data_IF_956857151722
#
_entry.id   IF_956857151722
#
_cell.length_a   1.000
_cell.length_b   1.000
_cell.length_c   1.000
_cell.angle_alpha   90.00
_cell.angle_beta   90.00
_cell.angle_gamma   90.00
#
_symmetry.space_group_name_H-M   'P 1'
#
loop_
_entity.id
_entity.type
_entity.pdbx_description
1 polymer ?
#
# COMPACT_ATOMS: atom_id res chain seq x y z
N UNK A 1 -14.77 -20.54 -6.21
CA UNK A 1 -14.21 -18.88 -5.91
C UNK A 1 -12.58 -19.70 -6.78
N UNK A 2 -11.98 -18.25 -7.89
CA UNK A 2 -11.16 -18.92 -8.16
C UNK A 2 -9.47 -18.10 -7.48
N UNK A 3 -8.58 -19.04 -6.75
CA UNK A 3 -7.86 -18.47 -5.89
C UNK A 3 -7.16 -17.86 -7.25
N UNK A 4 -7.28 -16.20 -6.25
CA UNK A 4 -5.88 -15.43 -7.10
C UNK A 4 -4.88 -14.93 -6.41
N UNK A 5 -3.50 -13.75 -6.55
CA UNK A 5 -3.21 -12.99 -6.17
C UNK A 5 -3.44 -11.99 -5.59
N UNK A 6 -3.31 -11.51 -4.32
CA UNK A 6 -3.12 -10.62 -3.73
C UNK A 6 -2.39 -9.25 -4.19
N UNK A 7 -2.46 -8.09 -3.91
CA UNK A 7 -1.16 -7.50 -4.44
C UNK A 7 -1.30 -6.52 -3.19
N UNK A 8 0.09 -6.50 -2.32
CA UNK A 8 0.27 -5.48 -1.26
C UNK A 8 0.18 -4.54 -2.08
N UNK A 9 1.90 -4.34 -2.75
CA UNK A 9 2.96 -3.00 -3.24
C UNK A 9 4.10 -3.91 -4.31
N UNK A 10 4.78 -3.11 -4.36
CA UNK A 10 6.16 -3.23 -5.19
C UNK A 10 7.49 -2.51 -4.43
N UNK A 11 8.21 -3.56 -4.16
CA UNK A 11 9.31 -3.28 -3.58
C UNK A 11 10.54 -3.47 -4.62
N UNK A 12 11.84 -2.50 -3.97
CA UNK A 12 12.86 -2.28 -4.89
C UNK A 12 14.14 -3.63 -4.42
N UNK A 13 14.40 -4.49 -5.34
CA UNK A 13 15.14 -5.25 -4.60
C UNK A 13 17.24 -4.48 -4.85
N UNK A 14 17.48 -4.03 -3.66
CA UNK A 14 18.38 -3.80 -3.34
C UNK A 14 19.87 -4.15 -3.92
N UNK A 15 19.82 -6.10 -3.51
CA UNK A 15 20.95 -6.59 -4.44
C UNK A 15 20.42 -7.77 -5.37
N UNK A 16 21.64 -7.96 -6.38
CA UNK A 16 20.85 -9.13 -6.96
C UNK A 16 21.25 -10.43 -6.11
N UNK A 17 20.99 -10.51 -5.46
CA UNK A 17 19.99 -11.87 -4.01
C UNK A 17 18.97 -11.77 -4.48
N UNK A 18 18.95 -13.13 -5.23
CA UNK A 18 17.21 -13.64 -5.54
C UNK A 18 17.03 -13.43 -3.46
N UNK A 19 15.84 -12.50 -3.96
CA UNK A 19 14.91 -12.01 -2.27
C UNK A 19 14.58 -13.17 -2.17
N UNK A 20 15.10 -13.95 -1.90
CA UNK A 20 14.33 -15.28 -1.23
C UNK A 20 12.83 -15.01 -0.39
N UNK A 21 12.23 -15.74 -0.76
CA UNK A 21 10.66 -14.92 -0.46
C UNK A 21 10.82 -14.92 0.88
N UNK A 22 10.22 -13.38 0.72
CA UNK A 22 10.41 -12.59 1.94
C UNK A 22 9.52 -13.36 3.08
N UNK A 23 9.89 -14.25 3.58
CA UNK A 23 9.53 -14.90 4.94
C UNK A 23 9.29 -13.44 6.03
N UNK A 24 8.90 -12.69 5.22
CA UNK A 24 8.28 -11.50 6.69
C UNK A 24 7.77 -12.50 7.42
N UNK A 25 7.87 -12.49 8.68
CA UNK A 25 8.24 -13.35 9.99
C UNK A 25 6.77 -13.47 10.62
N UNK A 26 6.07 -13.90 9.81
CA UNK A 26 4.13 -14.34 9.78
C UNK A 26 3.65 -15.39 9.17
N UNK A 27 2.98 -16.45 9.99
CA UNK A 27 1.85 -17.30 9.39
C UNK A 27 0.90 -16.61 8.28
N UNK A 28 1.19 -15.61 7.46
CA UNK A 28 0.27 -15.45 6.83
C UNK A 28 0.20 -15.40 5.17
N UNK A 29 1.50 -16.03 4.65
CA UNK A 29 1.52 -16.80 3.67
C UNK A 29 1.59 -15.74 2.26
N UNK A 30 2.02 -14.47 2.72
CA UNK A 30 2.74 -13.25 2.16
C UNK A 30 4.55 -13.72 1.26
N UNK A 31 4.45 -13.75 0.14
CA UNK A 31 5.69 -13.84 -0.50
C UNK A 31 6.12 -12.79 -1.84
N UNK A 32 7.12 -13.22 -2.57
CA UNK A 32 7.31 -12.46 -3.74
C UNK A 32 7.38 -12.77 -5.29
N UNK A 33 7.34 -11.96 -6.09
CA UNK A 33 7.04 -12.57 -7.27
C UNK A 33 8.35 -11.29 -7.89
N UNK A 34 9.33 -11.49 -8.34
CA UNK A 34 10.67 -11.20 -8.69
C UNK A 34 10.77 -10.74 -10.41
N UNK A 35 10.64 -9.33 -11.26
CA UNK A 35 10.81 -9.40 -11.95
C UNK A 35 12.29 -8.00 -12.42
N UNK A 36 13.36 -8.64 -12.77
CA UNK A 36 14.63 -7.57 -12.59
C UNK A 36 15.06 -7.04 -11.19
N UNK A 37 15.11 -6.22 -10.99
CA UNK A 37 15.30 -5.02 -9.61
C UNK A 37 14.31 -5.11 -9.14
N UNK A 38 12.83 -5.45 -9.75
CA UNK A 38 11.62 -4.66 -8.32
C UNK A 38 10.88 -6.36 -7.90
N UNK A 39 10.19 -6.50 -7.22
CA UNK A 39 9.37 -7.29 -6.41
C UNK A 39 8.04 -7.01 -6.12
N UNK A 40 7.47 -7.73 -6.93
CA UNK A 40 5.77 -7.43 -5.88
C UNK A 40 5.56 -8.48 -4.99
N UNK A 41 4.75 -7.88 -3.94
CA UNK A 41 4.77 -8.58 -2.56
C UNK A 41 3.36 -8.97 -2.90
N UNK A 42 2.86 -10.06 -2.83
CA UNK A 42 1.58 -10.94 -3.11
C UNK A 42 1.23 -11.69 -1.70
N UNK A 43 0.01 -12.34 -1.59
CA UNK A 43 -0.36 -13.67 -0.79
C UNK A 43 -1.64 -14.29 -1.91
N UNK A 44 -1.52 -15.79 -1.75
CA UNK A 44 -3.03 -16.58 -2.23
C UNK A 44 -3.91 -15.78 -1.55
N UNK A 45 -5.18 -15.40 -1.99
CA UNK A 45 -6.38 -15.13 -1.46
C UNK A 45 -7.42 -15.26 -2.85
N UNK A 46 -8.54 -16.15 -1.98
CA UNK A 46 -9.55 -15.96 -3.22
C UNK A 46 -9.97 -14.43 -3.82
N UNK A 47 -10.41 -14.50 -4.82
CA UNK A 47 -11.12 -13.33 -5.48
C UNK A 47 -12.09 -12.98 -4.96
N UNK A 48 -12.42 -11.70 -4.17
CA UNK A 48 -13.22 -11.86 -3.45
C UNK A 48 -13.95 -10.27 -3.45
N UNK A 49 -15.31 -10.26 -3.69
CA UNK A 49 -16.76 -9.18 -3.79
C UNK A 49 -16.72 -8.46 -2.43
N UNK A 50 -15.47 -7.44 -2.27
CA UNK A 50 -15.76 -6.27 -1.02
C UNK A 50 -17.28 -5.62 -1.01
N UNK A 51 -18.19 -5.63 -2.09
CA UNK A 51 -19.08 -4.58 -2.00
C UNK A 51 -20.14 -5.11 -0.89
N UNK A 52 -20.41 -6.74 -0.74
CA UNK A 52 -21.73 -7.08 -0.01
C UNK A 52 -21.01 -7.40 1.01
N UNK A 53 -19.80 -6.65 1.68
CA UNK A 53 -18.82 -7.39 3.24
C UNK A 53 -19.38 -6.69 4.23
N UNK A 54 -19.26 -7.53 5.38
CA UNK A 54 -19.77 -6.40 6.70
C UNK A 54 -18.85 -5.66 6.88
N UNK A 55 -18.98 -4.53 7.48
CA UNK A 55 -18.07 -3.21 7.69
C UNK A 55 -17.09 -3.63 8.39
N UNK A 56 -17.29 -4.46 9.00
CA UNK A 56 -16.36 -5.45 10.49
C UNK A 56 -15.33 -6.08 9.87
N UNK A 57 -15.81 -6.59 9.06
CA UNK A 57 -15.14 -7.53 8.28
C UNK A 57 -14.22 -7.28 7.29
N UNK A 58 -14.50 -5.58 6.46
CA UNK A 58 -13.63 -5.23 5.31
C UNK A 58 -13.16 -4.37 6.30
N UNK A 59 -13.38 -3.42 7.86
CA UNK A 59 -12.53 -3.09 8.36
C UNK A 59 -11.19 -3.71 8.77
N UNK A 60 -11.25 -5.72 9.26
CA UNK A 60 -10.53 -6.17 9.77
C UNK A 60 -9.28 -6.83 8.48
N UNK A 61 -9.81 -6.78 7.16
CA UNK A 61 -8.87 -6.69 5.65
C UNK A 61 -8.06 -5.25 5.82
N UNK A 62 -8.51 -4.39 5.25
CA UNK A 62 -8.25 -3.31 5.60
C UNK A 62 -7.13 -3.09 6.72
N UNK A 63 -7.03 -3.65 8.02
CA UNK A 63 -6.28 -3.42 8.83
C UNK A 63 -4.96 -4.30 8.72
N UNK A 64 -5.35 -5.45 8.20
CA UNK A 64 -4.59 -6.50 7.90
C UNK A 64 -3.69 -6.15 6.26
N UNK A 65 -4.31 -5.16 5.85
CA UNK A 65 -3.52 -4.70 4.33
C UNK A 65 -2.67 -4.11 4.92
N UNK A 66 -3.08 -2.87 5.74
CA UNK A 66 -2.35 -1.74 5.89
C UNK A 66 -0.92 -2.26 6.81
N UNK A 67 -1.04 -3.28 7.71
CA UNK A 67 -0.11 -3.46 8.68
C UNK A 67 0.81 -4.55 7.53
N UNK A 68 0.63 -5.39 6.76
CA UNK A 68 1.61 -5.58 6.29
C UNK A 68 2.41 -4.77 5.66
N UNK A 69 1.88 -3.82 5.00
CA UNK A 69 2.58 -2.85 4.03
C UNK A 69 3.51 -2.08 5.22
N UNK A 70 3.23 -2.03 6.59
CA UNK A 70 3.52 -1.09 7.43
C UNK A 70 5.11 -2.11 7.96
N UNK A 71 4.65 -3.43 8.13
CA UNK A 71 6.30 -4.40 8.23
C UNK A 71 7.28 -4.64 7.10
N UNK A 72 6.46 -4.03 5.70
CA UNK A 72 7.29 -4.58 4.72
C UNK A 72 8.26 -3.26 4.61
N UNK A 73 7.82 -1.89 4.87
CA UNK A 73 8.15 -0.53 5.10
C UNK A 73 9.49 -0.36 5.84
N UNK A 74 9.57 -0.90 6.98
CA UNK A 74 10.65 -1.26 7.79
C UNK A 74 12.03 -1.55 7.42
N UNK A 75 11.75 -2.28 6.37
CA UNK A 75 13.18 -2.83 5.74
C UNK A 75 13.09 -2.71 4.06
N UNK A 76 12.34 -1.87 3.77
CA UNK A 76 12.35 -1.84 1.82
C UNK A 76 11.46 -0.42 1.62
N UNK A 77 11.77 -0.23 0.33
CA UNK A 77 11.27 0.64 -0.27
C UNK A 77 10.13 0.41 -0.93
N UNK A 78 8.87 0.81 -0.73
CA UNK A 78 7.62 0.22 -1.37
C UNK A 78 6.82 1.36 -1.93
N UNK A 79 6.59 0.92 -3.08
CA UNK A 79 5.41 1.59 -3.55
C UNK A 79 3.57 0.59 -3.08
N UNK A 80 2.92 1.16 -2.52
CA UNK A 80 1.57 0.31 -1.91
C UNK A 80 0.86 0.59 -2.98
N UNK A 81 0.13 -1.24 -2.75
CA UNK A 81 -1.19 -1.05 -4.03
C UNK A 81 -2.36 -0.63 -3.12
N UNK A 82 -3.93 -0.05 -4.07
CA UNK A 82 -5.10 0.08 -3.04
C UNK A 82 -5.50 -1.51 -3.16
N UNK A 83 -5.62 -1.22 -1.42
CA UNK A 83 -6.61 -2.83 -0.96
C UNK A 83 -7.65 -3.34 -2.10
N UNK A 84 -7.81 -4.72 -2.04
CA UNK A 84 -8.46 -4.81 -2.84
C UNK A 84 -7.92 -5.48 -4.29
N UNK A 85 -6.62 -5.25 -4.53
CA UNK A 85 -6.35 -5.73 -6.06
C UNK A 85 -5.82 -6.56 -6.12
N UNK A 86 -6.14 -7.35 -6.98
CA UNK A 86 -6.18 -8.49 -7.23
C UNK A 86 -5.72 -9.28 -9.10
N UNK A 87 -4.81 -9.87 -9.21
CA UNK A 87 -4.18 -10.74 -10.45
C UNK A 87 -4.94 -12.08 -10.65
N UNK A 88 -5.06 -13.20 -11.67
CA UNK A 88 -5.60 -13.96 -11.91
C UNK A 88 -4.05 -15.17 -10.96
N UNK A 89 -3.10 -14.95 -11.18
CA UNK A 89 -2.03 -15.95 -11.35
C UNK A 89 -0.69 -15.18 -11.25
N UNK A 90 0.64 -15.94 -11.26
CA UNK A 90 1.98 -15.58 -10.63
C UNK A 90 2.29 -14.76 -12.09
N UNK A 91 1.56 -15.33 -13.35
CA UNK A 91 2.21 -14.37 -14.71
C UNK A 91 1.75 -13.10 -15.05
N UNK A 92 -0.13 -13.28 -14.37
CA UNK A 92 0.06 -11.80 -14.55
C UNK A 92 0.31 -11.04 -13.99
N UNK A 93 1.03 -11.19 -12.42
CA UNK A 93 1.94 -10.40 -11.84
C UNK A 93 2.85 -9.81 -12.50
N UNK A 94 3.90 -11.21 -13.37
CA UNK A 94 5.18 -10.57 -14.47
C UNK A 94 4.32 -9.87 -15.28
N UNK A 95 3.45 -9.79 -15.32
CA UNK A 95 2.84 -8.76 -16.96
C UNK A 95 2.83 -7.36 -16.27
N UNK A 96 1.81 -7.17 -15.17
CA UNK A 96 1.76 -6.01 -14.47
C UNK A 96 3.59 -5.18 -14.41
N UNK A 97 4.35 -6.35 -13.68
CA UNK A 97 5.44 -5.88 -13.55
C UNK A 97 6.61 -5.03 -15.09
N UNK A 98 6.43 -6.04 -15.66
CA UNK A 98 7.03 -5.36 -16.89
C UNK A 98 6.19 -4.69 -17.85
N UNK A 99 5.06 -4.55 -17.28
CA UNK A 99 4.46 -3.20 -18.19
C UNK A 99 4.46 -2.06 -17.56
N UNK A 100 4.66 -1.84 -16.30
CA UNK A 100 4.47 -1.34 -15.61
C UNK A 100 6.25 -0.77 -14.63
N UNK A 101 7.06 -1.38 -15.31
CA UNK A 101 8.46 -1.11 -14.95
C UNK A 101 8.97 -0.03 -14.88
N UNK A 102 8.94 0.71 -16.33
CA UNK A 102 9.62 2.04 -15.81
C UNK A 102 9.15 3.21 -15.14
N UNK A 103 7.87 3.47 -14.90
CA UNK A 103 6.83 4.20 -14.04
C UNK A 103 7.48 3.28 -12.72
N UNK A 104 7.56 1.76 -12.51
CA UNK A 104 7.98 2.03 -10.60
C UNK A 104 9.77 2.39 -10.66
N UNK A 105 10.39 2.40 -11.94
CA UNK A 105 11.12 2.82 -11.76
C UNK A 105 11.62 4.24 -11.12
N UNK A 106 10.80 4.95 -11.68
CA UNK A 106 10.79 6.37 -11.67
C UNK A 106 10.25 6.84 -10.52
N UNK A 107 8.67 6.21 -10.07
CA UNK A 107 9.05 6.58 -8.79
C UNK A 107 9.88 6.20 -7.61
N UNK A 108 10.27 5.05 -7.32
CA UNK A 108 11.27 4.55 -6.59
C UNK A 108 12.27 5.49 -6.74
N UNK A 109 12.85 6.21 -7.40
CA UNK A 109 13.49 7.28 -7.59
C UNK A 109 13.25 8.73 -7.04
N UNK A 110 12.32 8.39 -6.96
CA UNK A 110 11.33 10.11 -5.98
C UNK A 110 11.28 9.77 -4.50
N UNK A 111 10.79 8.40 -4.38
CA UNK A 111 10.75 7.81 -2.96
C UNK A 111 11.85 7.44 -2.53
N UNK A 112 13.15 6.63 -2.50
CA UNK A 112 13.57 5.81 -2.23
C UNK A 112 14.53 6.94 -0.92
N UNK A 113 14.34 6.46 0.10
CA UNK A 113 14.91 6.62 1.51
C UNK A 113 14.68 7.94 2.00
N UNK A 114 13.04 7.89 1.59
CA UNK A 114 12.22 9.38 2.36
C UNK A 114 11.28 8.18 3.33
N UNK A 115 10.56 9.12 3.66
CA UNK A 115 9.73 8.99 4.84
C UNK A 115 8.37 9.65 4.49
N UNK A 116 6.63 9.26 4.28
CA UNK A 116 5.98 9.61 3.94
C UNK A 116 5.12 10.15 5.17
N UNK A 117 5.07 11.33 5.95
CA UNK A 117 4.33 12.51 6.97
C UNK A 117 2.91 13.44 5.93
N UNK A 118 1.94 12.49 7.30
CA UNK A 118 0.96 13.03 7.31
C UNK A 118 0.70 14.34 8.44
N UNK A 119 0.04 15.45 8.00
CA UNK A 119 -0.28 16.35 8.55
C UNK A 119 -1.71 16.94 8.60
N UNK A 120 -2.34 16.22 9.94
CA UNK A 120 -3.60 17.04 9.57
C UNK A 120 -3.66 17.88 11.00
N UNK A 121 -4.61 19.29 10.80
CA UNK A 121 -4.82 20.51 11.56
C UNK A 121 -6.50 20.38 11.37
N UNK A 122 -7.08 20.44 12.57
CA UNK A 122 -8.35 21.02 12.64
C UNK A 122 -8.14 21.62 13.99
N UNK A 123 -9.36 22.74 13.49
CA UNK A 123 -9.91 23.34 14.67
C UNK A 123 -10.93 22.73 15.79
N UNK A 124 -10.84 23.18 17.08
CA UNK A 124 -11.35 22.58 18.38
C UNK A 124 -12.72 23.22 18.06
N UNK A 125 -12.90 24.05 17.58
CA UNK A 125 -14.27 24.93 17.98
C UNK A 125 -13.89 25.98 16.46
N UNK A 126 -14.47 25.04 15.49
CA UNK A 126 -14.86 26.19 14.22
C UNK A 126 -15.32 27.29 14.54
N UNK A 127 -16.73 27.11 15.76
CA UNK A 127 -17.62 27.90 15.84
C UNK A 127 -17.45 29.58 16.76
N UNK A 128 -16.69 29.35 17.69
CA UNK A 128 -15.76 30.26 18.31
C UNK A 128 -14.78 31.38 17.35
N UNK A 129 -13.89 30.18 16.38
CA UNK A 129 -13.01 30.96 15.72
C UNK A 129 -13.68 31.88 14.71
N UNK A 130 -15.07 31.12 13.97
CA UNK A 130 -15.59 32.18 12.84
C UNK A 130 -15.98 32.89 13.24
N UNK A 131 -16.11 33.33 15.11
CA UNK A 131 -17.15 34.41 15.42
C UNK A 131 -15.96 35.30 16.04
N UNK A 132 -15.10 35.11 16.09
CA UNK A 132 -13.73 36.14 16.24
C UNK A 132 -13.66 36.84 15.03
N UNK A 133 -12.79 35.89 14.04
CA UNK A 133 -12.89 36.16 12.57
C UNK A 133 -13.95 37.58 11.61
N UNK A 134 -15.16 37.14 12.07
CA UNK A 134 -16.39 38.21 12.16
C UNK A 134 -16.28 39.66 13.09
N UNK A 135 -15.99 39.63 14.18
CA UNK A 135 -15.97 40.60 14.87
C UNK A 135 -14.75 41.78 14.78
N UNK A 136 -13.57 40.87 14.37
CA UNK A 136 -12.55 41.74 14.00
C UNK A 136 -12.69 42.31 12.40
N UNK A 137 -13.14 41.75 11.57
CA UNK A 137 -13.54 42.53 9.75
C UNK A 137 -14.56 43.29 10.50
N UNK A 138 -15.30 43.49 11.33
CA UNK A 138 -15.57 44.76 11.89
C UNK A 138 -15.31 46.09 11.74
N UNK A 139 -14.21 46.50 11.99
CA UNK A 139 -13.33 46.80 13.10
C UNK A 139 -12.28 47.95 11.94
N UNK A 140 -12.97 47.65 10.53
CA UNK A 140 -12.51 48.31 9.53
C UNK A 140 -13.31 49.44 8.87
#
# INVERSE_FOLDING_TARGET
MSEGRYIYGIIKNTEGKNVEPFSISTDEGVYTINYKDISCVVSNSPIQDYTSMLKETLGRLLIKHQTIIEKIMKDYTIIPMKFGTFVADNDEVIKVLKRGYSKFRELFSMIDGKIELDLTAAWIDLNSIMQEIARESNQI
#
